data_IF_968549655340
#
_entry.id   IF_968549655340
#
_cell.length_a   1.000
_cell.length_b   1.000
_cell.length_c   1.000
_cell.angle_alpha   90.00
_cell.angle_beta   90.00
_cell.angle_gamma   90.00
#
_symmetry.space_group_name_H-M   'P 1'
#
loop_
_entity.id
_entity.type
_entity.pdbx_description
1 polymer ?
#
# COMPACT_ATOMS: atom_id res chain seq x y z
N UNK A 1 2.92 17.51 -10.20
CA UNK A 1 3.49 16.62 -9.56
C UNK A 1 4.88 15.78 -10.84
N UNK A 2 5.99 15.52 -11.18
CA UNK A 2 6.98 14.68 -12.29
C UNK A 2 6.30 14.40 -13.22
N UNK A 3 4.90 14.54 -14.05
CA UNK A 3 4.60 14.26 -15.01
C UNK A 3 5.09 12.95 -15.23
N UNK A 4 4.86 11.71 -14.22
CA UNK A 4 4.37 10.25 -14.15
C UNK A 4 2.84 9.84 -14.15
N UNK A 5 2.33 9.06 -15.53
CA UNK A 5 0.96 8.52 -15.09
C UNK A 5 1.37 7.29 -14.62
N UNK A 6 0.70 7.22 -13.83
CA UNK A 6 -0.09 5.62 -12.58
C UNK A 6 -1.37 5.02 -12.67
N UNK A 7 -1.38 3.74 -13.27
CA UNK A 7 -2.35 3.30 -13.32
C UNK A 7 -2.57 2.10 -11.89
N UNK A 8 -3.97 1.61 -12.11
CA UNK A 8 -4.24 0.70 -10.97
C UNK A 8 -3.43 -0.45 -10.97
N UNK A 9 -3.07 -1.00 -12.73
CA UNK A 9 -2.04 -2.04 -13.11
C UNK A 9 -1.06 -1.57 -12.94
N UNK A 10 -0.07 -0.55 -12.32
CA UNK A 10 0.97 -0.14 -11.78
C UNK A 10 1.17 -0.26 -10.22
N UNK A 11 0.07 -0.84 -9.56
CA UNK A 11 0.07 -0.80 -8.05
C UNK A 11 -0.20 -2.04 -7.79
N UNK A 12 0.40 -3.15 -6.82
CA UNK A 12 0.05 -3.89 -5.98
C UNK A 12 -0.80 -3.75 -5.12
N UNK A 13 -1.96 -4.32 -4.86
CA UNK A 13 -2.67 -4.09 -3.92
C UNK A 13 -2.75 -5.27 -3.08
N UNK A 14 -2.02 -4.62 -1.43
CA UNK A 14 -2.46 -6.48 -0.97
C UNK A 14 -3.31 -5.55 0.54
N UNK A 15 -4.18 -6.70 0.58
CA UNK A 15 -5.00 -6.91 1.67
C UNK A 15 -4.86 -8.00 2.81
N UNK A 16 -4.64 -7.53 4.15
CA UNK A 16 -5.02 -8.05 5.29
C UNK A 16 -5.96 -7.72 6.29
N UNK A 17 -7.29 -7.55 5.68
CA UNK A 17 -8.18 -6.91 6.83
C UNK A 17 -9.22 -7.77 7.15
N UNK A 18 -9.64 -7.19 8.67
CA UNK A 18 -10.50 -8.80 9.39
C UNK A 18 -11.89 -8.02 9.68
N UNK A 19 -12.65 -8.47 10.11
CA UNK A 19 -13.99 -7.75 10.77
C UNK A 19 -14.13 -6.78 11.28
N UNK A 20 -12.73 -6.16 12.04
CA UNK A 20 -12.44 -5.44 13.06
C UNK A 20 -11.69 -4.24 12.83
N UNK A 21 -10.96 -4.43 11.38
CA UNK A 21 -9.88 -3.31 11.05
C UNK A 21 -9.56 -3.30 9.87
N UNK A 22 -10.04 -2.33 8.68
CA UNK A 22 -9.62 -2.45 7.66
C UNK A 22 -7.87 -1.98 7.36
N UNK A 23 -7.49 -2.98 6.57
CA UNK A 23 -5.82 -2.88 6.75
C UNK A 23 -5.57 -3.55 5.29
N UNK A 24 -4.41 -2.51 3.72
CA UNK A 24 -4.13 -2.55 3.04
C UNK A 24 -2.76 -1.53 2.94
N UNK A 25 -2.05 -3.31 2.26
CA UNK A 25 -0.28 -2.35 1.33
C UNK A 25 -0.71 -2.08 0.47
N UNK A 26 -0.38 -0.52 -0.11
CA UNK A 26 0.07 -0.72 -1.73
C UNK A 26 1.57 -0.55 -2.10
N UNK A 27 2.08 -1.38 -2.99
CA UNK A 27 3.40 -1.25 -3.72
C UNK A 27 2.83 -0.70 -4.80
N UNK A 28 3.61 0.57 -4.79
CA UNK A 28 3.68 1.35 -6.33
C UNK A 28 4.68 1.04 -7.62
N UNK A 29 4.68 0.09 -8.21
CA UNK A 29 6.12 0.09 -9.41
C UNK A 29 5.85 1.14 -10.77
N UNK A 30 6.77 2.26 -10.44
CA UNK A 30 6.77 3.40 -11.09
C UNK A 30 7.25 2.81 -12.61
N UNK A 31 6.56 3.57 -13.74
CA UNK A 31 6.83 3.59 -14.75
C UNK A 31 8.25 3.79 -15.19
N UNK A 32 8.91 2.89 -16.39
CA UNK A 32 10.43 3.00 -16.84
C UNK A 32 11.23 2.74 -15.25
N UNK A 33 10.92 2.14 -14.50
CA UNK A 33 12.01 1.94 -13.58
C UNK A 33 11.87 3.01 -12.44
N UNK A 34 11.67 3.55 -11.99
CA UNK A 34 11.75 5.04 -11.57
C UNK A 34 11.67 4.50 -9.85
N UNK A 35 12.51 5.65 -9.02
CA UNK A 35 12.43 4.62 -7.58
C UNK A 35 12.52 6.08 -6.89
N UNK A 36 12.14 6.09 -5.40
CA UNK A 36 12.70 7.13 -4.95
C UNK A 36 13.73 6.95 -4.29
N UNK A 37 14.76 7.71 -3.81
CA UNK A 37 15.69 7.65 -3.33
C UNK A 37 16.22 6.57 -2.03
N UNK A 38 14.91 7.26 -1.07
CA UNK A 38 14.76 6.33 -0.14
C UNK A 38 13.66 6.21 0.75
N UNK A 39 13.14 5.44 1.68
CA UNK A 39 12.24 5.58 2.20
C UNK A 39 11.47 7.25 2.98
N UNK A 40 12.61 7.64 3.39
CA UNK A 40 11.95 9.00 3.91
C UNK A 40 11.91 10.16 2.60
N UNK A 41 12.51 10.18 1.55
CA UNK A 41 11.99 10.86 0.07
C UNK A 41 11.03 10.56 -0.14
N UNK A 42 10.19 8.97 -0.54
CA UNK A 42 8.60 8.76 -0.02
C UNK A 42 7.86 9.62 1.06
N UNK A 43 8.26 9.55 2.06
CA UNK A 43 7.43 10.08 2.88
C UNK A 43 7.66 11.46 2.91
N UNK A 44 8.36 12.21 2.68
CA UNK A 44 8.45 13.34 2.15
C UNK A 44 7.05 13.98 1.30
N UNK A 45 7.43 13.05 0.42
CA UNK A 45 6.47 13.17 -0.90
C UNK A 45 4.73 12.91 -1.02
N UNK A 46 5.01 11.73 0.10
CA UNK A 46 3.25 11.55 0.66
C UNK A 46 2.81 12.22 1.52
N UNK A 47 3.63 13.06 2.39
CA UNK A 47 3.34 14.04 3.72
C UNK A 47 2.56 15.25 2.54
N UNK A 48 3.17 15.55 1.70
CA UNK A 48 2.88 16.70 1.15
C UNK A 48 1.38 16.55 -0.18
N UNK A 49 1.31 14.74 -0.89
CA UNK A 49 0.30 14.83 -0.73
C UNK A 49 -0.85 14.64 0.12
N UNK A 50 -0.72 14.03 1.00
CA UNK A 50 -1.39 14.12 2.10
C UNK A 50 -2.51 15.54 2.10
N UNK A 51 -1.27 16.65 2.53
CA UNK A 51 -1.58 17.83 2.99
C UNK A 51 -2.48 18.21 1.87
N UNK A 52 -2.08 18.06 0.26
CA UNK A 52 -2.59 18.81 -0.54
C UNK A 52 -4.04 18.36 -0.53
N UNK A 53 -3.97 16.78 -0.03
CA UNK A 53 -5.54 16.23 -0.41
C UNK A 53 -6.53 16.57 0.36
N UNK A 54 -5.81 17.07 2.04
CA UNK A 54 -6.43 17.75 2.72
C UNK A 54 -7.09 19.05 3.02
N UNK A 55 -6.06 19.72 2.19
CA UNK A 55 -6.62 20.92 1.60
C UNK A 55 -7.95 21.04 0.57
N UNK A 56 -7.94 20.53 -0.21
CA UNK A 56 -8.90 20.08 -1.65
C UNK A 56 -9.89 19.22 -0.90
N UNK A 57 -10.11 18.99 0.25
CA UNK A 57 -11.07 18.20 0.62
C UNK A 57 -11.79 19.33 1.55
N UNK A 58 -11.21 20.51 2.33
CA UNK A 58 -11.76 21.71 2.94
C UNK A 58 -12.00 22.42 2.37
N UNK A 59 -11.47 22.37 1.05
CA UNK A 59 -11.98 23.69 -0.25
C UNK A 59 -13.33 23.29 -0.96
N UNK A 60 -13.64 21.95 -0.70
CA UNK A 60 -14.33 21.11 -1.47
C UNK A 60 -14.25 20.68 -3.16
N UNK A 61 -12.93 21.03 -3.71
CA UNK A 61 -12.37 21.31 -4.60
C UNK A 61 -12.26 19.47 -5.11
N UNK A 62 -12.15 18.10 -3.79
CA UNK A 62 -12.04 16.94 -4.40
C UNK A 62 -13.52 16.79 -4.81
N UNK A 63 -14.60 16.69 -4.13
CA UNK A 63 -15.97 16.49 -4.59
C UNK A 63 -16.61 17.70 -5.97
N UNK A 64 -16.08 18.85 -6.26
CA UNK A 64 -16.09 19.01 -7.58
C UNK A 64 -15.04 18.56 -8.63
N UNK A 65 -14.49 18.11 -8.07
CA UNK A 65 -14.07 16.66 -9.25
C UNK A 65 -14.26 15.63 -9.31
N UNK A 66 -15.99 15.00 -8.55
CA UNK A 66 -15.99 14.08 -8.77
C UNK A 66 -15.97 13.14 -7.57
N UNK A 67 -14.81 13.70 -6.70
CA UNK A 67 -13.96 12.48 -5.71
C UNK A 67 -14.51 12.47 -4.49
N UNK A 68 -15.91 12.41 -3.76
CA UNK A 68 -16.36 12.68 -2.74
C UNK A 68 -16.27 11.29 -1.97
N UNK A 69 -16.26 10.05 -2.64
CA UNK A 69 -15.69 9.12 -1.91
C UNK A 69 -14.62 9.38 -1.16
N UNK A 70 -13.40 9.64 -1.39
CA UNK A 70 -12.03 10.17 -0.80
C UNK A 70 -12.60 11.12 0.05
N UNK A 71 -13.31 12.54 -0.64
CA UNK A 71 -13.43 13.60 0.21
C UNK A 71 -13.71 12.79 1.33
N UNK A 72 -14.94 12.18 2.07
CA UNK A 72 -15.74 11.76 2.76
C UNK A 72 -14.29 11.10 3.68
N UNK A 73 -13.85 10.22 3.14
CA UNK A 73 -13.35 9.14 3.88
C UNK A 73 -11.39 8.91 3.42
N UNK A 74 -10.89 9.87 3.38
CA UNK A 74 -10.02 10.60 3.51
C UNK A 74 -9.14 10.99 5.16
N UNK A 75 -10.59 10.94 6.19
CA UNK A 75 -9.84 11.17 7.64
C UNK A 75 -11.38 9.93 8.05
N UNK A 76 -10.99 9.37 8.93
CA UNK A 76 -11.83 8.27 9.49
C UNK A 76 -11.80 8.83 11.19
N UNK A 77 -12.70 8.32 11.93
CA UNK A 77 -12.55 7.86 13.58
C UNK A 77 -11.42 6.53 13.41
N UNK A 78 -10.98 7.90 14.44
CA UNK A 78 -9.78 7.01 15.18
C UNK A 78 -10.16 6.09 16.40
N UNK A 79 -10.86 6.07 17.29
CA UNK A 79 -12.17 5.82 18.13
C UNK A 79 -13.41 5.35 17.88
N UNK A 80 -13.81 4.06 18.51
CA UNK A 80 -15.69 4.02 18.72
C UNK A 80 -15.65 5.37 19.37
N UNK A 81 -17.07 6.22 19.34
CA UNK A 81 -16.89 7.25 19.65
C UNK A 81 -17.93 6.84 21.37
N UNK A 82 -16.77 6.87 22.28
CA UNK A 82 -17.40 6.50 23.84
C UNK A 82 -17.71 7.64 24.59
N UNK A 83 -17.87 8.95 24.05
CA UNK A 83 -18.73 9.92 24.81
C UNK A 83 -19.06 11.26 24.13
N UNK A 84 -20.27 11.15 23.76
CA UNK A 84 -21.94 12.13 22.85
C UNK A 84 -20.66 13.36 22.66
N UNK A 85 -20.18 13.60 24.22
CA UNK A 85 -19.76 15.11 24.11
C UNK A 85 -18.72 15.31 23.61
N UNK A 86 -17.60 14.28 22.85
CA UNK A 86 -16.18 14.44 22.33
C UNK A 86 -16.42 14.66 21.39
N UNK A 87 -15.68 15.82 20.26
CA UNK A 87 -15.93 15.50 19.05
C UNK A 87 -15.30 14.43 18.50
N UNK A 88 -15.47 13.76 17.87
CA UNK A 88 -14.61 12.89 17.00
C UNK A 88 -13.12 12.65 16.39
N UNK A 89 -12.12 12.26 17.58
CA UNK A 89 -10.68 12.31 16.64
C UNK A 89 -10.65 11.58 15.42
N UNK A 90 -10.41 13.01 14.27
CA UNK A 90 -10.40 11.80 12.98
C UNK A 90 -8.84 11.66 12.93
N UNK A 91 -8.39 10.70 12.25
CA UNK A 91 -6.84 10.26 11.43
C UNK A 91 -6.96 9.91 9.89
N UNK A 92 -6.15 10.10 9.35
CA UNK A 92 -6.25 9.99 7.91
C UNK A 92 -5.72 8.63 8.10
N UNK A 93 -6.78 8.03 6.48
CA UNK A 93 -6.95 6.68 6.09
C UNK A 93 -4.94 6.30 5.86
N UNK A 94 -4.65 7.03 5.14
CA UNK A 94 -2.88 6.74 4.72
C UNK A 94 -1.82 7.16 6.24
N UNK A 95 -1.56 6.27 6.71
CA UNK A 95 0.19 5.58 7.72
C UNK A 95 1.11 6.34 7.32
N UNK A 96 1.13 7.78 7.75
CA UNK A 96 2.02 8.39 7.48
C UNK A 96 3.35 8.06 8.82
N UNK A 97 3.38 6.94 9.69
CA UNK A 97 4.21 6.63 10.55
C UNK A 97 4.94 5.16 9.53
N UNK A 98 4.73 5.31 8.96
CA UNK A 98 5.57 3.69 7.75
C UNK A 98 7.02 4.53 7.22
N UNK A 99 7.08 5.44 6.96
CA UNK A 99 8.16 6.27 5.92
C UNK A 99 9.52 6.76 7.00
N UNK A 100 9.96 5.34 7.82
CA UNK A 100 11.21 5.52 8.85
C UNK A 100 12.08 4.53 8.50
N UNK A 101 13.43 5.05 8.84
CA UNK A 101 14.69 4.28 8.49
C UNK A 101 14.45 3.25 9.43
N UNK A 102 14.95 1.93 8.51
CA UNK A 102 15.36 0.96 9.06
C UNK A 102 13.43 0.06 9.23
N UNK A 103 12.76 0.34 8.33
CA UNK A 103 11.33 0.38 8.84
C UNK A 103 11.36 -1.18 8.15
N UNK A 104 10.59 -1.94 8.86
CA UNK A 104 10.09 -3.49 8.52
C UNK A 104 8.54 -3.11 8.02
N UNK A 105 8.42 -3.66 6.56
CA UNK A 105 7.17 -3.99 6.01
C UNK A 105 7.46 -5.26 5.93
N UNK A 106 5.34 -5.95 6.21
CA UNK A 106 5.28 -7.28 6.97
C UNK A 106 5.19 -7.84 5.09
N UNK A 107 5.79 -9.01 4.80
CA UNK A 107 6.23 -9.99 4.02
C UNK A 107 4.19 -10.46 3.12
N UNK A 108 4.12 -10.31 2.25
CA UNK A 108 2.79 -11.15 1.82
C UNK A 108 2.95 -12.84 2.07
N UNK A 109 2.20 -13.32 2.42
CA UNK A 109 1.50 -14.31 2.86
C UNK A 109 2.00 -14.33 4.41
N UNK A 110 2.30 -13.89 4.99
CA UNK A 110 2.44 -13.45 6.54
C UNK A 110 1.83 -12.96 7.21
N UNK A 111 1.24 -13.02 8.47
CA UNK A 111 0.34 -12.59 9.78
C UNK A 111 1.24 -11.92 10.53
N UNK A 112 0.47 -11.18 11.29
CA UNK A 112 1.54 -10.71 12.54
C UNK A 112 0.92 -11.98 13.71
N UNK A 113 2.39 -11.81 14.58
CA UNK A 113 2.23 -13.07 15.71
C UNK A 113 1.42 -13.04 16.44
N UNK A 114 0.46 -14.08 16.91
CA UNK A 114 -1.15 -13.66 17.40
C UNK A 114 -1.87 -13.79 16.87
N UNK A 115 -2.43 -13.07 15.28
CA UNK A 115 -3.56 -12.95 14.37
C UNK A 115 -4.02 -14.25 14.00
N UNK A 116 -5.11 -14.43 13.97
CA UNK A 116 -5.74 -15.69 12.92
C UNK A 116 -5.31 -15.60 11.53
N UNK A 117 -5.60 -16.65 10.79
CA UNK A 117 -4.84 -16.66 9.29
C UNK A 117 -5.78 -15.78 8.41
N UNK A 118 -6.96 -15.76 8.74
CA UNK A 118 -7.91 -14.29 7.93
C UNK A 118 -6.92 -13.03 7.48
N UNK A 119 -6.09 -12.51 8.83
CA UNK A 119 -5.20 -11.15 8.72
C UNK A 119 -4.10 -11.29 8.28
N UNK A 120 -4.22 -12.63 7.18
CA UNK A 120 -2.70 -12.81 6.20
C UNK A 120 -2.59 -11.65 5.55
N UNK A 121 -1.54 -11.30 5.03
CA UNK A 121 -1.38 -10.26 4.33
C UNK A 121 -1.24 -11.34 2.59
N UNK A 122 -2.60 -10.76 1.87
CA UNK A 122 -3.07 -11.37 0.40
C UNK A 122 -2.98 -10.52 -0.93
N UNK A 123 -3.32 -10.79 -1.78
CA UNK A 123 -3.22 -9.80 -3.15
C UNK A 123 -4.41 -9.43 -2.83
N UNK A 124 -5.59 -8.22 -3.03
CA UNK A 124 -6.22 -7.82 -2.90
C UNK A 124 -7.45 -8.41 -4.03
N UNK A 125 -8.91 -8.64 -3.41
CA UNK A 125 -9.87 -9.12 -4.94
C UNK A 125 -9.97 -8.14 -5.65
N UNK A 126 -9.34 -6.76 -5.55
CA UNK A 126 -9.45 -5.50 -6.81
C UNK A 126 -8.22 -5.34 -7.21
N UNK A 127 -7.31 -6.16 -7.13
CA UNK A 127 -5.89 -5.71 -7.80
C UNK A 127 -6.44 -6.13 -9.20
N UNK A 128 -5.46 -4.94 -9.68
CA UNK A 128 -4.94 -4.66 -11.11
C UNK A 128 -3.53 -5.34 -11.63
N UNK A 129 -2.69 -4.99 -10.96
CA UNK A 129 -1.43 -4.93 -10.74
C UNK A 129 -0.94 -6.90 -11.25
N UNK A 130 -0.71 -6.82 -12.46
CA UNK A 130 -0.29 -8.12 -13.02
C UNK A 130 0.80 -9.04 -12.48
N UNK A 131 0.82 -9.67 -10.86
CA UNK A 131 1.59 -10.92 -10.82
C UNK A 131 2.08 -11.92 -11.59
N UNK A 132 3.18 -12.86 -11.58
CA UNK A 132 3.79 -13.93 -12.25
C UNK A 132 2.42 -14.79 -12.54
N UNK A 133 2.70 -15.69 -13.29
CA UNK A 133 1.68 -17.10 -13.44
C UNK A 133 1.58 -18.20 -12.66
N UNK A 134 2.31 -17.91 -11.73
CA UNK A 134 2.34 -18.60 -10.10
C UNK A 134 1.83 -18.00 -8.87
N UNK A 135 2.06 -17.00 -8.84
CA UNK A 135 1.73 -16.08 -8.05
C UNK A 135 0.89 -15.71 -7.33
N UNK A 136 -0.17 -16.49 -6.83
CA UNK A 136 -1.68 -15.92 -6.71
C UNK A 136 -1.78 -16.23 -5.00
N UNK A 137 -3.00 -16.09 -4.60
CA UNK A 137 -3.49 -16.46 -3.23
C UNK A 137 -3.62 -18.00 -2.89
N UNK A 138 -3.65 -18.96 -3.91
CA UNK A 138 -3.68 -20.06 -3.42
C UNK A 138 -2.55 -21.13 -2.90
N UNK A 139 -1.63 -21.10 -3.23
CA UNK A 139 -0.17 -21.31 -3.13
C UNK A 139 0.64 -21.33 -2.78
N UNK A 140 1.38 -21.15 -1.29
CA UNK A 140 2.45 -21.31 -0.63
C UNK A 140 3.58 -20.99 -1.49
N UNK A 141 3.97 -19.84 -0.94
CA UNK A 141 5.42 -18.76 -1.87
C UNK A 141 6.21 -20.38 -1.37
N UNK A 142 6.41 -21.23 -2.44
CA UNK A 142 7.37 -22.12 -2.74
C UNK A 142 8.48 -21.47 -2.47
N UNK A 143 10.07 -21.39 -1.50
CA UNK A 143 11.28 -20.63 -1.63
C UNK A 143 11.15 -21.00 -3.57
N UNK A 144 11.89 -19.76 -3.35
CA UNK A 144 12.53 -19.42 -4.91
C UNK A 144 13.40 -20.27 -4.32
N UNK A 145 13.76 -21.12 -5.52
CA UNK A 145 15.28 -22.00 -5.61
C UNK A 145 16.30 -20.52 -6.04
N UNK A 146 17.08 -20.33 -5.23
CA UNK A 146 18.27 -19.30 -5.20
C UNK A 146 19.21 -19.71 -6.42
N UNK A 147 18.60 -19.44 -7.30
CA UNK A 147 19.86 -19.62 -8.06
C UNK A 147 20.88 -19.12 -8.14
N UNK A 148 21.53 -20.65 -7.84
CA UNK A 148 23.26 -20.30 -7.69
C UNK A 148 23.79 -19.43 -8.97
N UNK A 149 25.08 -18.78 -8.46
CA UNK A 149 25.64 -18.29 -9.35
C UNK A 149 26.58 -18.86 -10.55
N UNK A 150 26.24 -20.30 -10.56
CA UNK A 150 26.33 -21.03 -11.29
C UNK A 150 25.88 -21.48 -12.92
N UNK A 151 24.26 -20.70 -12.92
CA UNK A 151 23.69 -20.60 -14.05
C UNK A 151 24.34 -19.48 -15.24
N UNK A 152 25.20 -18.71 -14.62
CA UNK A 152 25.67 -17.34 -15.68
C UNK A 152 26.59 -18.49 -16.45
N UNK A 153 26.98 -19.39 -16.36
CA UNK A 153 28.49 -19.95 -17.11
C UNK A 153 27.70 -20.66 -18.25
N UNK A 154 26.13 -21.02 -18.55
CA UNK A 154 25.98 -21.64 -19.83
C UNK A 154 26.00 -20.95 -21.07
N UNK A 155 25.64 -19.58 -20.95
CA UNK A 155 25.38 -18.86 -21.90
C UNK A 155 26.62 -17.97 -22.78
N UNK A 156 27.44 -18.55 -22.80
CA UNK A 156 28.40 -18.15 -23.64
C UNK A 156 29.17 -19.33 -24.25
N UNK A 157 28.52 -20.40 -24.33
CA UNK A 157 29.05 -21.67 -25.04
C UNK A 157 28.18 -22.34 -26.39
N UNK A 158 26.87 -21.13 -26.50
CA UNK A 158 26.24 -21.93 -27.47
C UNK A 158 26.01 -21.10 -28.95
#
# INVERSE_FOLDING_TARGET
FYSISIQRSDMADLDSSTAKKFSRHWIMHLPGGLLFDDARAAGIFVKAMVSRLEKERKSGVLQAKGRCLLADNLFVNAEEATDENVSPKLTCIIDLGVYTRNRLFRLLGSKKFGKSCDATLRIAKTNEFLFPKQFDNSGRMTTVETHSASDAQKLEGM
#
